data_IF_667196691161
#
_entry.id   IF_667196691161
#
_cell.length_a   1.000
_cell.length_b   1.000
_cell.length_c   1.000
_cell.angle_alpha   90.00
_cell.angle_beta   90.00
_cell.angle_gamma   90.00
#
_symmetry.space_group_name_H-M   'P 1'
#
loop_
_entity.id
_entity.type
_entity.pdbx_description
1 polymer ?
#
# COMPACT_ATOMS: atom_id res chain seq x y z
N UNK A 1 -3.29 18.01 -16.47
CA UNK A 1 -2.90 18.19 -15.38
C UNK A 1 -2.69 16.89 -15.18
N UNK A 2 -1.09 16.67 -14.86
CA UNK A 2 -0.69 15.20 -14.39
C UNK A 2 -1.33 14.45 -13.41
N UNK A 3 -1.40 13.13 -13.39
CA UNK A 3 -1.99 12.53 -12.30
C UNK A 3 -1.17 12.50 -11.04
N UNK A 4 -1.91 12.49 -9.82
CA UNK A 4 -1.07 12.96 -8.40
C UNK A 4 -0.97 11.68 -7.46
N UNK A 5 -3.07 11.29 -7.50
CA UNK A 5 -2.65 9.66 -6.84
C UNK A 5 -2.00 8.48 -7.52
N UNK A 6 -1.18 7.85 -6.87
CA UNK A 6 -0.50 6.34 -7.25
C UNK A 6 -1.46 5.60 -7.65
N UNK A 7 -0.93 4.72 -8.70
CA UNK A 7 -1.40 3.26 -9.08
C UNK A 7 -0.06 2.09 -8.46
N UNK A 8 -0.64 1.43 -8.16
CA UNK A 8 -0.18 0.01 -7.68
C UNK A 8 -0.89 -0.84 -8.71
N UNK A 9 -0.25 -1.65 -9.11
CA UNK A 9 -0.49 -3.11 -9.80
C UNK A 9 0.35 -4.08 -9.08
N UNK A 10 -0.79 -5.28 -9.44
CA UNK A 10 -0.32 -6.94 -8.68
C UNK A 10 0.23 -7.07 -10.20
N UNK A 11 1.56 -7.75 -10.10
CA UNK A 11 1.95 -8.79 -11.02
C UNK A 11 1.51 -9.74 -11.04
N UNK A 12 1.49 -10.80 -12.07
CA UNK A 12 0.83 -11.91 -11.46
C UNK A 12 1.05 -12.43 -13.70
N UNK A 13 0.19 -13.66 -14.09
CA UNK A 13 0.37 -14.30 -15.17
C UNK A 13 -0.07 -13.80 -16.74
N UNK A 14 -0.41 -12.64 -16.40
CA UNK A 14 -0.74 -11.88 -17.46
C UNK A 14 0.48 -11.11 -17.87
N UNK A 15 1.57 -11.23 -17.27
CA UNK A 15 3.10 -10.51 -17.29
C UNK A 15 3.96 -11.75 -17.49
N UNK A 16 3.78 -12.62 -17.86
CA UNK A 16 4.64 -13.75 -17.95
C UNK A 16 5.22 -14.27 -19.73
N UNK A 17 4.31 -13.62 -20.27
CA UNK A 17 4.36 -13.39 -21.88
C UNK A 17 4.47 -12.24 -22.81
N UNK A 18 6.00 -12.10 -23.17
CA UNK A 18 6.39 -10.72 -23.53
C UNK A 18 6.62 -9.50 -22.72
N UNK A 19 6.17 -8.58 -22.86
CA UNK A 19 7.00 -7.45 -22.46
C UNK A 19 5.70 -5.66 -22.88
N UNK A 20 4.99 -6.33 -23.95
CA UNK A 20 3.70 -5.17 -24.07
C UNK A 20 3.04 -4.71 -23.63
N UNK A 21 2.24 -5.73 -23.27
CA UNK A 21 1.27 -5.36 -21.62
C UNK A 21 1.82 -4.74 -20.87
N UNK A 22 3.32 -4.93 -20.24
CA UNK A 22 4.01 -4.06 -19.00
C UNK A 22 3.98 -3.26 -19.61
N UNK A 23 4.51 -2.86 -20.74
CA UNK A 23 4.45 -1.13 -21.15
C UNK A 23 3.63 -0.49 -21.32
N UNK A 24 2.42 -1.00 -21.76
CA UNK A 24 0.82 -0.79 -22.37
C UNK A 24 0.50 0.17 -20.82
N UNK A 25 1.01 -0.81 -19.61
CA UNK A 25 0.52 -0.40 -18.07
C UNK A 25 0.97 0.22 -17.77
N UNK A 26 2.62 0.29 -17.89
CA UNK A 26 3.43 1.81 -17.27
C UNK A 26 3.26 3.14 -18.02
N UNK A 27 3.03 2.84 -19.23
CA UNK A 27 2.51 4.20 -19.91
C UNK A 27 1.09 4.78 -19.25
N UNK A 28 0.07 3.91 -19.00
CA UNK A 28 -0.86 4.36 -18.63
C UNK A 28 -1.35 4.89 -17.80
N UNK A 29 -0.06 4.41 -16.44
CA UNK A 29 -0.11 5.21 -15.52
C UNK A 29 0.29 4.06 -13.78
N UNK A 30 0.85 2.97 -14.25
CA UNK A 30 1.43 2.00 -12.98
C UNK A 30 2.63 2.99 -12.39
N UNK A 31 2.71 3.03 -11.16
CA UNK A 31 3.58 3.67 -10.54
C UNK A 31 4.59 2.52 -9.78
N UNK A 32 3.83 1.52 -9.31
CA UNK A 32 4.02 0.09 -8.08
C UNK A 32 3.94 -0.66 -8.71
N UNK A 33 4.51 -1.90 -8.53
CA UNK A 33 4.20 -3.19 -9.21
C UNK A 33 4.62 -3.75 -8.11
N UNK A 34 2.97 -4.09 -7.65
CA UNK A 34 3.51 -5.38 -6.52
C UNK A 34 3.65 -7.01 -6.67
N UNK A 35 4.26 -7.30 -5.85
CA UNK A 35 4.45 -8.88 -6.52
C UNK A 35 3.87 -9.34 -4.84
N UNK A 36 3.08 -10.25 -5.20
CA UNK A 36 2.10 -10.97 -4.35
C UNK A 36 2.48 -12.20 -3.54
N UNK A 37 3.53 -12.82 -2.86
CA UNK A 37 4.49 -13.63 -2.41
C UNK A 37 3.33 -14.89 -1.03
N UNK A 38 2.10 -14.44 -1.19
CA UNK A 38 1.40 -15.91 -1.23
C UNK A 38 0.89 -16.59 -2.45
N UNK A 39 1.47 -16.57 -3.33
CA UNK A 39 1.42 -17.50 -4.74
C UNK A 39 2.78 -17.23 -5.76
N UNK A 40 2.93 -17.84 -6.37
CA UNK A 40 4.06 -17.96 -7.16
C UNK A 40 5.40 -18.32 -6.19
N UNK A 41 6.25 -19.10 -6.59
CA UNK A 41 7.74 -19.42 -6.56
C UNK A 41 8.89 -18.16 -6.57
N UNK A 42 9.98 -18.39 -5.83
CA UNK A 42 10.74 -17.17 -6.27
C UNK A 42 11.48 -17.01 -7.59
N UNK A 43 11.30 -17.69 -8.45
CA UNK A 43 11.72 -18.11 -9.97
C UNK A 43 10.95 -17.36 -10.42
N UNK A 44 9.58 -17.58 -10.98
CA UNK A 44 8.66 -16.56 -11.19
C UNK A 44 8.53 -15.31 -10.57
N UNK A 45 8.85 -14.70 -9.21
CA UNK A 45 8.89 -13.24 -8.94
C UNK A 45 10.26 -12.74 -9.66
N UNK A 46 11.43 -13.94 -9.64
CA UNK A 46 12.17 -12.84 -9.92
C UNK A 46 12.27 -12.55 -11.54
N UNK A 47 11.67 -13.60 -12.42
CA UNK A 47 11.68 -12.74 -14.32
C UNK A 47 10.84 -11.88 -13.74
N UNK A 48 9.63 -11.83 -13.23
CA UNK A 48 8.59 -10.67 -13.11
C UNK A 48 9.28 -9.10 -12.85
N UNK A 49 10.35 -9.48 -11.70
CA UNK A 49 11.41 -8.10 -11.23
C UNK A 49 12.16 -7.69 -12.28
N UNK A 50 12.83 -8.43 -12.77
CA UNK A 50 13.56 -8.56 -14.04
C UNK A 50 12.92 -7.73 -14.98
N UNK A 51 12.00 -8.40 -15.09
CA UNK A 51 11.32 -7.22 -16.55
C UNK A 51 10.88 -6.35 -16.39
N UNK A 52 10.32 -5.91 -15.36
CA UNK A 52 9.86 -4.21 -14.43
C UNK A 52 11.06 -3.65 -14.14
N UNK A 53 12.01 -3.98 -13.88
CA UNK A 53 13.65 -3.18 -14.34
C UNK A 53 13.89 -2.88 -15.42
N UNK A 54 13.55 -3.94 -16.38
CA UNK A 54 14.33 -4.24 -17.84
C UNK A 54 13.31 -2.79 -18.55
N UNK A 55 11.85 -2.56 -18.80
CA UNK A 55 10.76 -2.00 -19.45
C UNK A 55 10.87 -0.48 -18.64
N UNK A 56 11.00 -0.07 -17.19
CA UNK A 56 10.73 0.80 -16.99
C UNK A 56 12.26 1.26 -17.13
N UNK A 57 13.66 1.24 -17.07
CA UNK A 57 14.82 1.74 -17.63
C UNK A 57 14.33 1.69 -19.07
N UNK A 58 14.20 1.10 -20.15
CA UNK A 58 14.05 1.55 -21.13
C UNK A 58 13.24 2.70 -22.20
N UNK A 59 11.91 2.38 -20.78
CA UNK A 59 10.90 3.84 -21.44
C UNK A 59 11.12 5.03 -20.41
N UNK A 60 12.35 5.09 -19.65
CA UNK A 60 12.83 6.07 -18.98
C UNK A 60 11.74 6.47 -18.08
N UNK A 61 10.99 5.53 -16.80
CA UNK A 61 9.98 6.14 -16.33
C UNK A 61 10.27 5.25 -14.99
N UNK A 62 10.55 5.98 -13.89
CA UNK A 62 10.51 5.31 -12.82
C UNK A 62 9.18 4.22 -12.10
N UNK A 63 9.88 2.75 -11.95
CA UNK A 63 7.98 2.11 -11.14
C UNK A 63 8.98 1.29 -10.19
N UNK A 64 8.32 1.32 -8.83
CA UNK A 64 8.73 0.82 -7.55
C UNK A 64 8.10 -0.38 -7.48
N UNK A 65 9.13 -1.23 -6.72
CA UNK A 65 9.09 -2.70 -6.49
C UNK A 65 8.76 -2.84 -5.35
N UNK A 66 7.14 -3.70 -4.76
CA UNK A 66 6.52 -3.94 -3.72
C UNK A 66 6.37 -5.06 -3.31
N UNK A 67 7.33 -5.46 -2.44
CA UNK A 67 6.86 -6.82 -2.00
C UNK A 67 5.53 -7.25 -1.23
N UNK A 68 4.73 -7.94 -1.42
CA UNK A 68 3.28 -8.58 -0.11
C UNK A 68 3.95 -9.60 0.42
N UNK A 69 3.82 -9.48 1.86
CA UNK A 69 4.23 -10.49 2.43
C UNK A 69 2.61 -11.59 2.42
N UNK A 70 2.75 -12.76 3.04
CA UNK A 70 1.52 -13.80 3.26
C UNK A 70 1.02 -13.32 4.62
N UNK A 71 2.15 -13.16 5.68
CA UNK A 71 1.81 -12.97 6.75
C UNK A 71 1.40 -13.96 7.86
N UNK A 72 1.45 -14.65 9.00
CA UNK A 72 1.42 -14.89 10.22
C UNK A 72 -0.20 -15.06 9.79
N UNK A 73 -0.24 -16.51 9.39
CA UNK A 73 -2.48 -16.36 9.00
C UNK A 73 -3.00 -17.88 9.72
N UNK A 74 -4.43 -17.80 10.26
CA UNK A 74 -4.68 -18.82 10.91
C UNK A 74 -5.54 -19.81 9.54
N UNK A 75 -5.49 -21.19 9.31
CA UNK A 75 -5.47 -21.94 8.76
C UNK A 75 -6.41 -23.41 8.87
N UNK A 76 -7.17 -23.53 8.28
CA UNK A 76 -8.11 -24.91 8.63
C UNK A 76 -6.45 -25.84 8.43
N UNK A 77 -6.90 -27.23 8.54
CA UNK A 77 -6.36 -28.69 8.33
C UNK A 77 -6.62 -28.84 6.96
N UNK A 78 -6.07 -30.38 6.50
CA UNK A 78 -6.59 -30.83 5.44
C UNK A 78 -8.29 -31.57 5.83
N UNK A 79 -9.09 -32.13 5.16
CA UNK A 79 -10.36 -32.24 5.19
C UNK A 79 -9.80 -33.67 4.50
N UNK A 80 -10.34 -35.02 5.06
CA UNK A 80 -10.51 -36.50 4.69
C UNK A 80 -10.98 -36.89 3.12
N UNK A 81 -11.92 -36.14 2.29
CA UNK A 81 -12.44 -35.93 1.25
C UNK A 81 -11.62 -34.50 0.52
N UNK A 82 -11.02 -33.95 1.09
CA UNK A 82 -10.90 -32.65 0.57
C UNK A 82 -11.51 -31.44 0.39
N UNK A 83 -12.83 -31.86 0.50
CA UNK A 83 -14.20 -30.90 1.00
C UNK A 83 -14.97 -31.42 1.79
N UNK A 84 -16.21 -30.37 2.40
CA UNK A 84 -16.99 -31.23 3.01
C UNK A 84 -18.30 -29.94 2.94
N UNK A 85 -19.58 -29.85 3.50
CA UNK A 85 -20.63 -29.00 3.32
C UNK A 85 -20.98 -28.78 4.87
N UNK A 86 -21.02 -28.13 5.39
CA UNK A 86 -21.15 -27.39 6.93
C UNK A 86 -22.85 -27.16 7.08
N UNK A 87 -23.33 -27.35 7.87
CA UNK A 87 -25.02 -27.28 7.80
C UNK A 87 -24.97 -26.39 9.41
N UNK A 88 -25.80 -25.16 9.18
CA UNK A 88 -26.30 -24.42 10.01
C UNK A 88 -26.62 -25.48 11.34
N UNK A 89 -26.58 -25.01 12.44
CA UNK A 89 -26.79 -25.42 13.32
C UNK A 89 -26.40 -26.78 14.01
N UNK A 90 -25.36 -27.46 13.35
CA UNK A 90 -24.95 -28.79 13.78
C UNK A 90 -23.22 -28.24 14.27
N UNK A 91 -22.60 -29.07 15.44
CA UNK A 91 -21.66 -28.92 15.95
C UNK A 91 -20.75 -29.40 15.10
N UNK A 92 -19.52 -28.19 15.09
CA UNK A 92 -18.12 -27.92 14.15
C UNK A 92 -16.97 -28.18 15.80
N UNK A 93 -15.94 -29.16 15.44
CA UNK A 93 -14.87 -28.60 16.50
C UNK A 93 -13.76 -28.58 15.51
N UNK A 94 -12.84 -27.39 16.44
CA UNK A 94 -11.66 -27.26 15.71
C UNK A 94 -10.60 -27.74 16.68
N UNK A 95 -9.82 -29.00 15.97
CA UNK A 95 -9.29 -29.87 16.63
C UNK A 95 -7.98 -29.08 16.88
N UNK A 96 -6.98 -29.59 17.88
CA UNK A 96 -5.42 -29.11 18.10
C UNK A 96 -4.70 -30.18 17.26
N UNK A 97 -5.47 -31.44 17.26
CA UNK A 97 -4.58 -32.79 16.74
C UNK A 97 -4.79 -32.63 15.20
N UNK A 98 -3.74 -33.35 14.22
CA UNK A 98 -3.26 -33.01 12.76
C UNK A 98 -3.77 -34.35 12.03
N UNK A 99 -5.35 -34.00 12.62
CA UNK A 99 -5.99 -35.60 11.91
C UNK A 99 -6.80 -34.74 10.82
N UNK A 100 -6.93 -35.49 9.38
CA UNK A 100 -8.22 -35.24 8.56
C UNK A 100 -9.37 -34.75 9.19
N UNK A 101 -10.06 -33.95 8.79
CA UNK A 101 -11.12 -33.31 8.83
C UNK A 101 -12.21 -33.92 8.27
N UNK A 102 -13.75 -33.82 9.03
CA UNK A 102 -15.01 -34.26 8.03
C UNK A 102 -15.88 -32.92 8.78
N UNK A 103 -17.72 -33.08 8.56
CA UNK A 103 -18.50 -32.40 8.77
C UNK A 103 -18.22 -32.22 10.12
N UNK A 104 -17.82 -32.97 10.95
CA UNK A 104 -17.91 -32.69 12.74
C UNK A 104 -16.65 -31.93 12.86
N UNK A 105 -15.10 -32.53 12.47
CA UNK A 105 -14.24 -31.24 13.31
C UNK A 105 -13.57 -31.12 11.96
N UNK A 106 -12.08 -30.60 12.06
CA UNK A 106 -10.95 -30.01 11.70
C UNK A 106 -9.97 -29.97 12.57
N UNK A 107 -8.36 -30.06 11.99
CA UNK A 107 -7.54 -29.42 12.54
C UNK A 107 -7.48 -27.77 12.40
N UNK A 108 -6.77 -27.13 12.99
CA UNK A 108 -6.32 -25.89 12.90
C UNK A 108 -4.82 -25.60 13.03
N UNK A 109 -4.01 -25.07 12.47
CA UNK A 109 -2.34 -24.56 12.17
C UNK A 109 -1.90 -23.72 13.93
N UNK A 110 -3.11 -22.85 14.14
CA UNK A 110 -2.53 -21.84 15.32
C UNK A 110 -3.14 -23.15 16.66
N UNK A 111 -1.92 -23.82 16.85
CA UNK A 111 -1.98 -24.20 17.80
C UNK A 111 -2.24 -24.10 19.36
N UNK A 112 -2.42 -22.31 19.73
CA UNK A 112 -2.72 -21.92 20.88
C UNK A 112 -4.21 -21.36 20.49
N UNK A 113 -4.70 -21.23 19.59
CA UNK A 113 -6.10 -20.65 19.42
C UNK A 113 -6.92 -21.31 20.70
N UNK A 114 -7.18 -22.30 21.13
CA UNK A 114 -8.25 -22.68 22.53
C UNK A 114 -7.97 -21.90 23.48
N UNK A 115 -6.32 -21.68 24.05
CA UNK A 115 -5.73 -20.28 24.89
C UNK A 115 -6.19 -19.06 24.77
N UNK A 116 -6.84 -18.82 23.41
CA UNK A 116 -7.10 -17.57 23.27
C UNK A 116 -8.73 -16.95 22.78
N UNK A 117 -8.92 -17.85 22.23
CA UNK A 117 -10.51 -17.69 22.35
C UNK A 117 -11.51 -18.49 23.74
N UNK A 118 -12.65 -17.72 23.57
CA UNK A 118 -13.56 -18.25 24.88
C UNK A 118 -15.04 -18.37 24.26
N UNK A 119 -15.62 -19.11 25.54
CA UNK A 119 -17.41 -19.16 24.60
C UNK A 119 -18.24 -18.05 24.52
N UNK A 120 -18.73 -17.88 23.45
CA UNK A 120 -19.06 -16.87 22.69
C UNK A 120 -18.81 -16.03 21.80
N UNK A 121 -17.25 -16.14 21.73
CA UNK A 121 -16.51 -15.94 20.79
C UNK A 121 -17.15 -16.31 18.83
N UNK A 122 -16.93 -15.66 17.66
CA UNK A 122 -17.14 -15.57 16.73
C UNK A 122 -15.83 -16.01 16.07
N UNK A 123 -15.92 -17.71 14.91
CA UNK A 123 -14.62 -17.90 14.17
C UNK A 123 -15.23 -17.52 13.17
N UNK A 124 -14.57 -17.16 12.02
CA UNK A 124 -14.78 -17.33 10.50
C UNK A 124 -13.76 -18.00 9.61
N UNK A 125 -14.99 -18.73 9.18
CA UNK A 125 -14.02 -19.54 7.90
C UNK A 125 -14.18 -19.20 6.38
N UNK A 126 -13.02 -19.55 5.73
CA UNK A 126 -13.12 -18.80 4.49
C UNK A 126 -13.81 -17.80 3.95
N UNK A 127 -12.74 -16.59 4.73
CA UNK A 127 -13.04 -15.34 4.18
C UNK A 127 -14.36 -14.81 4.93
N UNK A 128 -15.18 -15.61 6.08
CA UNK A 128 -16.09 -14.77 6.29
C UNK A 128 -17.35 -15.61 5.71
N UNK A 129 -17.26 -16.70 4.69
CA UNK A 129 -18.60 -17.74 4.33
C UNK A 129 -19.13 -18.70 5.74
N UNK A 130 -18.28 -19.37 6.01
CA UNK A 130 -18.97 -20.23 7.27
C UNK A 130 -18.45 -19.25 8.67
N UNK A 131 -19.68 -18.71 9.40
CA UNK A 131 -19.79 -18.70 11.32
C UNK A 131 -19.27 -19.44 11.28
N UNK A 132 -18.49 -19.57 13.19
CA UNK A 132 -18.60 -20.49 13.49
C UNK A 132 -19.34 -19.93 15.03
N UNK A 133 -19.75 -20.19 16.13
CA UNK A 133 -19.86 -20.02 17.31
C UNK A 133 -19.33 -20.61 18.95
N UNK A 134 -18.72 -19.90 19.00
CA UNK A 134 -17.64 -21.49 20.18
C UNK A 134 -18.92 -21.34 21.75
N UNK A 135 -18.28 -22.56 21.54
CA UNK A 135 -19.73 -22.89 22.39
C UNK A 135 -18.96 -23.39 24.13
N UNK A 136 -17.87 -23.97 23.91
CA UNK A 136 -16.93 -23.89 25.00
C UNK A 136 -15.41 -25.00 24.66
N UNK A 137 -14.66 -25.09 25.56
CA UNK A 137 -13.43 -25.12 25.00
C UNK A 137 -13.62 -26.45 25.91
N UNK A 138 -12.95 -28.29 25.07
CA UNK A 138 -12.86 -29.19 25.67
C UNK A 138 -11.40 -29.39 25.31
N UNK A 139 -10.40 -29.48 26.41
CA UNK A 139 -9.09 -29.47 26.53
C UNK A 139 -8.32 -28.85 25.16
N UNK A 140 -8.07 -29.12 24.39
CA UNK A 140 -7.67 -27.96 23.34
C UNK A 140 -8.37 -28.40 22.27
N UNK A 141 -9.56 -28.47 22.51
CA UNK A 141 -10.84 -29.11 21.06
C UNK A 141 -11.45 -27.83 21.61
N UNK A 142 -11.93 -26.65 20.09
CA UNK A 142 -12.40 -25.63 20.39
C UNK A 142 -14.12 -26.13 20.09
N UNK A 143 -15.25 -26.76 20.58
CA UNK A 143 -16.34 -27.35 20.46
C UNK A 143 -17.22 -25.79 19.92
N UNK A 144 -17.76 -25.59 18.49
CA UNK A 144 -18.76 -24.73 17.97
C UNK A 144 -19.91 -25.43 17.59
N UNK A 145 -21.18 -23.69 17.15
CA UNK A 145 -21.57 -24.14 16.61
C UNK A 145 -22.07 -23.34 15.15
N UNK A 146 -22.25 -24.28 13.90
CA UNK A 146 -22.12 -23.44 12.86
C UNK A 146 -23.40 -22.71 12.49
N UNK A 147 -23.23 -21.56 12.09
CA UNK A 147 -24.25 -20.38 12.35
C UNK A 147 -25.19 -20.48 10.71
N UNK A 148 -24.12 -20.71 9.97
CA UNK A 148 -24.67 -20.86 8.47
C UNK A 148 -24.06 -21.59 7.61
N UNK A 149 -25.03 -22.09 6.46
CA UNK A 149 -24.51 -23.32 5.53
C UNK A 149 -23.74 -22.47 4.63
N UNK A 150 -22.89 -23.51 4.45
CA UNK A 150 -21.48 -23.02 3.56
C UNK A 150 -20.46 -24.41 3.26
N UNK A 151 -19.71 -24.68 2.04
CA UNK A 151 -19.06 -25.41 1.17
C UNK A 151 -17.58 -25.09 2.16
N UNK A 152 -17.02 -26.30 2.31
CA UNK A 152 -15.79 -25.66 3.37
C UNK A 152 -14.55 -26.75 2.00
N UNK A 153 -13.11 -26.32 2.34
CA UNK A 153 -11.70 -26.96 1.87
C UNK A 153 -11.05 -26.78 2.23
N UNK A 154 -9.96 -27.76 2.19
CA UNK A 154 -8.84 -27.63 3.13
C UNK A 154 -8.07 -26.92 3.03
N UNK A 155 -7.62 -26.30 3.97
CA UNK A 155 -6.50 -25.20 4.04
C UNK A 155 -7.01 -24.15 3.94
N UNK A 156 -8.53 -23.60 4.32
CA UNK A 156 -9.17 -22.63 4.06
C UNK A 156 -8.29 -21.58 5.29
N UNK A 157 -8.56 -20.36 5.05
CA UNK A 157 -8.33 -19.44 5.97
C UNK A 157 -9.53 -19.25 7.50
N UNK A 158 -9.08 -18.71 8.29
CA UNK A 158 -9.76 -18.83 9.72
C UNK A 158 -9.22 -17.53 10.12
N UNK A 159 -10.54 -16.74 11.16
CA UNK A 159 -10.93 -15.37 11.26
C UNK A 159 -11.28 -15.42 13.00
N UNK A 160 -10.66 -14.59 13.54
CA UNK A 160 -11.24 -14.49 14.94
C UNK A 160 -11.30 -13.27 14.94
N UNK A 161 -13.11 -12.53 14.63
CA UNK A 161 -13.09 -11.40 15.30
C UNK A 161 -13.23 -10.86 16.25
N UNK A 162 -12.17 -9.86 16.62
CA UNK A 162 -12.12 -9.60 18.24
C UNK A 162 -11.32 -10.03 18.95
N UNK A 163 -10.41 -11.28 18.65
CA UNK A 163 -9.24 -12.02 19.30
C UNK A 163 -8.32 -11.28 19.21
N UNK A 164 -7.56 -10.96 20.72
CA UNK A 164 -5.91 -10.96 20.04
C UNK A 164 -5.26 -12.10 19.92
N UNK A 165 -4.43 -12.60 19.11
CA UNK A 165 -4.10 -13.64 18.26
C UNK A 165 -2.48 -13.31 19.01
N UNK A 166 -1.80 -14.62 19.81
CA UNK A 166 -0.55 -14.91 19.86
C UNK A 166 0.33 -14.58 18.95
N UNK A 167 -0.26 -14.58 17.46
CA UNK A 167 0.75 -14.62 16.28
C UNK A 167 2.39 -14.05 16.11
N UNK A 168 2.69 -14.66 15.70
CA UNK A 168 4.65 -14.24 15.66
C UNK A 168 4.44 -13.24 14.82
N UNK A 169 5.43 -11.89 14.62
CA UNK A 169 5.67 -10.77 13.93
C UNK A 169 5.77 -11.47 12.23
N UNK A 170 6.68 -12.07 11.82
CA UNK A 170 7.33 -12.53 11.32
C UNK A 170 6.50 -14.18 10.96
N UNK A 171 6.49 -14.78 10.05
CA UNK A 171 6.54 -16.30 9.97
C UNK A 171 7.74 -16.29 8.98
N UNK A 172 8.07 -17.83 8.94
CA UNK A 172 9.95 -18.53 8.44
C UNK A 172 9.47 -18.13 6.98
N UNK A 173 8.60 -18.45 6.68
CA UNK A 173 7.95 -18.08 5.10
C UNK A 173 8.05 -16.53 4.78
N UNK A 174 7.77 -15.63 5.39
CA UNK A 174 7.82 -14.00 5.42
C UNK A 174 9.04 -13.55 5.30
N UNK A 175 10.12 -14.01 6.50
CA UNK A 175 11.36 -13.44 6.73
C UNK A 175 12.09 -14.21 5.31
N UNK A 176 11.69 -15.51 5.18
CA UNK A 176 12.87 -15.67 3.34
C UNK A 176 12.15 -14.84 2.34
N UNK A 177 10.67 -14.51 2.24
CA UNK A 177 10.47 -13.55 0.86
C UNK A 177 11.17 -12.04 1.40
N UNK A 178 11.47 -11.59 2.67
CA UNK A 178 11.84 -10.23 2.93
C UNK A 178 13.20 -10.37 2.27
N UNK A 179 14.06 -11.62 2.77
CA UNK A 179 15.57 -11.62 2.29
C UNK A 179 15.96 -11.75 0.63
N UNK A 180 14.63 -12.59 0.10
CA UNK A 180 14.61 -12.51 -1.56
C UNK A 180 14.29 -11.30 -1.95
N UNK A 181 13.52 -9.89 -1.38
CA UNK A 181 13.31 -9.10 -1.71
C UNK A 181 14.54 -7.56 -1.52
N UNK A 182 15.53 -8.31 -0.78
CA UNK A 182 16.37 -7.30 -0.49
C UNK A 182 17.60 -7.58 -1.18
N UNK A 183 17.77 -8.77 -1.51
CA UNK A 183 18.87 -9.47 -2.65
C UNK A 183 18.18 -9.23 -4.12
N UNK A 184 16.70 -8.84 -4.40
CA UNK A 184 16.42 -8.06 -5.60
C UNK A 184 16.17 -6.40 -5.77
N UNK A 185 16.48 -6.06 -5.01
CA UNK A 185 17.05 -4.33 -4.51
C UNK A 185 15.22 -3.53 -4.56
N UNK A 186 14.36 -4.54 -3.95
CA UNK A 186 13.17 -3.77 -3.76
C UNK A 186 12.71 -3.12 -2.84
N UNK A 187 11.92 -1.96 -3.39
CA UNK A 187 11.82 -0.50 -2.61
C UNK A 187 10.88 -0.93 -1.60
N UNK A 188 9.93 -1.16 -1.51
CA UNK A 188 8.92 -1.71 -0.37
C UNK A 188 8.21 -3.32 0.06
N UNK A 189 7.86 -3.20 1.47
CA UNK A 189 7.36 -4.70 1.73
C UNK A 189 5.90 -4.30 2.70
N UNK A 190 4.98 -4.58 2.05
CA UNK A 190 3.80 -4.76 2.60
C UNK A 190 3.80 -5.70 3.30
N UNK A 191 3.90 -5.36 4.76
CA UNK A 191 3.56 -6.82 5.97
C UNK A 191 1.96 -6.78 6.29
N UNK A 192 1.52 -8.18 5.88
CA UNK A 192 0.44 -8.67 5.93
C UNK A 192 0.35 -9.37 7.72
N UNK A 193 -1.14 -8.64 8.61
CA UNK A 193 -1.58 -9.04 9.48
C UNK A 193 -1.01 -8.21 10.60
N UNK A 194 -0.24 -7.10 10.56
CA UNK A 194 0.26 -6.28 11.57
C UNK A 194 -0.67 -5.95 12.14
N UNK A 195 -0.39 -6.33 14.17
CA UNK A 195 -1.67 -6.10 15.08
C UNK A 195 -0.85 -4.37 16.00
N UNK A 196 0.00 -4.64 16.20
CA UNK A 196 1.26 -3.43 17.07
C UNK A 196 2.29 -3.38 16.12
N UNK A 197 2.89 -2.27 17.29
CA UNK A 197 4.31 -1.66 16.56
C UNK A 197 5.12 -2.88 16.70
N UNK A 198 5.16 -3.16 17.36
CA UNK A 198 6.43 -4.27 17.44
C UNK A 198 7.03 -5.50 16.69
N UNK A 199 5.60 -5.75 15.67
CA UNK A 199 5.65 -6.31 14.45
C UNK A 199 6.47 -5.79 13.26
N UNK A 200 6.32 -4.41 13.26
CA UNK A 200 6.93 -3.58 12.23
C UNK A 200 8.66 -3.39 12.72
N UNK A 201 8.36 -3.39 14.22
CA UNK A 201 9.49 -3.40 14.37
C UNK A 201 10.87 -4.31 14.17
N UNK A 202 10.04 -5.76 14.39
CA UNK A 202 10.81 -6.92 14.03
C UNK A 202 11.39 -7.04 12.39
N UNK A 203 10.54 -6.84 11.61
CA UNK A 203 10.46 -6.83 10.42
C UNK A 203 11.19 -5.59 9.50
N UNK A 204 11.82 -4.51 10.68
CA UNK A 204 12.86 -3.60 10.23
C UNK A 204 14.24 -3.77 10.73
N UNK A 205 14.20 -4.52 11.69
CA UNK A 205 15.27 -5.08 12.32
C UNK A 205 15.74 -6.39 11.11
N UNK A 206 14.82 -6.81 10.99
CA UNK A 206 14.99 -8.04 9.94
C UNK A 206 15.73 -7.25 8.53
N UNK A 207 15.44 -6.48 7.53
CA UNK A 207 15.95 -6.06 6.90
C UNK A 207 17.08 -4.80 7.04
N UNK A 208 17.42 -4.58 8.70
CA UNK A 208 18.71 -3.58 8.77
C UNK A 208 19.58 -4.80 9.22
N UNK A 209 19.40 -5.87 9.96
CA UNK A 209 20.19 -7.07 9.77
C UNK A 209 20.95 -7.36 8.15
N UNK A 210 20.06 -7.52 7.53
CA UNK A 210 20.74 -8.15 6.09
C UNK A 210 20.88 -7.13 5.11
N UNK A 211 21.17 -5.63 5.33
CA UNK A 211 21.98 -4.89 4.83
C UNK A 211 20.60 -3.75 3.62
N UNK A 212 19.25 -4.24 3.77
CA UNK A 212 18.04 -4.08 3.02
C UNK A 212 17.60 -1.83 3.53
N UNK A 213 16.66 -1.87 2.60
CA UNK A 213 16.37 -0.56 2.54
C UNK A 213 15.04 -0.41 2.49
N UNK A 214 14.36 -1.61 2.19
CA UNK A 214 13.09 -1.35 1.47
C UNK A 214 12.17 -0.49 2.82
N UNK A 215 11.36 0.70 2.43
CA UNK A 215 10.28 0.90 3.17
C UNK A 215 9.45 0.09 3.75
N UNK A 216 8.53 0.40 5.15
CA UNK A 216 7.68 -0.94 5.69
C UNK A 216 6.34 -0.38 5.42
N UNK A 217 5.86 -0.86 4.71
CA UNK A 217 4.11 -0.98 4.59
C UNK A 217 3.04 -1.56 5.03
N UNK A 218 2.38 -1.43 6.96
CA UNK A 218 1.69 -1.80 7.19
C UNK A 218 0.53 -1.99 6.87
N UNK A 219 -0.02 -3.09 6.32
CA UNK A 219 -1.51 -3.88 6.10
C UNK A 219 -2.44 -4.38 7.28
N UNK A 220 -3.50 -3.37 7.28
CA UNK A 220 -4.19 -2.95 8.35
C UNK A 220 -5.58 -4.18 8.18
N UNK A 221 -5.84 -4.94 8.35
CA UNK A 221 -6.51 -6.10 8.74
C UNK A 221 -7.22 -6.54 9.04
N UNK A 222 -7.16 -6.28 10.55
CA UNK A 222 -8.26 -6.92 11.31
C UNK A 222 -7.86 -5.62 12.40
N UNK A 223 -9.27 -5.73 13.33
CA UNK A 223 -9.49 -5.15 14.94
C UNK A 223 -8.31 -4.71 15.65
N UNK A 224 -7.22 -5.56 15.94
CA UNK A 224 -6.48 -5.37 16.90
C UNK A 224 -5.43 -4.19 15.99
N UNK A 225 -5.02 -4.54 14.88
CA UNK A 225 -4.18 -3.06 14.30
C UNK A 225 -5.37 -1.68 13.73
N UNK A 226 -6.09 -1.71 14.04
CA UNK A 226 -7.46 -0.55 14.07
C UNK A 226 -7.12 0.02 15.30
N UNK A 227 -7.58 -0.47 16.69
CA UNK A 227 -7.19 -0.33 18.26
C UNK A 227 -5.86 0.61 18.28
N UNK A 228 -4.69 -0.21 17.55
CA UNK A 228 -3.55 0.31 17.63
C UNK A 228 -2.76 0.87 16.68
N UNK A 229 -3.90 1.42 15.56
CA UNK A 229 -3.20 2.49 14.26
C UNK A 229 -2.66 3.24 14.95
N UNK A 230 -2.37 4.13 15.50
CA UNK A 230 -1.60 5.27 16.49
C UNK A 230 -0.15 5.07 16.24
N UNK A 231 0.14 3.70 17.22
CA UNK A 231 1.01 3.43 17.34
C UNK A 231 1.93 2.76 16.20
N UNK A 232 1.52 1.67 15.60
CA UNK A 232 1.46 0.94 14.14
C UNK A 232 1.81 2.08 12.83
N UNK A 233 1.00 3.61 12.93
CA UNK A 233 1.69 4.89 11.56
C UNK A 233 2.46 5.34 12.36
N UNK A 234 2.92 5.13 13.64
CA UNK A 234 4.47 5.90 14.25
C UNK A 234 5.48 4.92 13.67
N UNK A 235 5.50 3.56 13.18
CA UNK A 235 6.70 3.06 13.22
C UNK A 235 6.70 2.45 12.30
N UNK A 236 5.48 2.48 11.60
CA UNK A 236 5.26 2.25 9.46
C UNK A 236 5.76 3.41 9.07
N UNK A 237 6.77 3.13 7.73
CA UNK A 237 6.71 3.74 6.47
C UNK A 237 5.62 4.90 5.87
N UNK A 238 5.04 3.60 5.80
CA UNK A 238 3.30 3.96 5.19
C UNK A 238 2.19 2.76 5.47
N UNK A 239 1.01 3.18 5.51
CA UNK A 239 -0.10 2.51 5.63
C UNK A 239 -0.90 1.62 4.32
N UNK A 240 -1.17 0.46 4.47
CA UNK A 240 -2.34 0.05 3.20
C UNK A 240 -3.73 -0.21 4.03
N UNK A 241 -4.35 0.35 3.58
CA UNK A 241 -6.10 0.38 4.20
C UNK A 241 -6.20 -1.17 3.00
N UNK A 242 -6.33 -2.59 3.30
CA UNK A 242 -6.60 -4.07 3.21
C UNK A 242 -8.28 -4.22 3.11
N UNK A 243 -9.35 -3.32 2.11
CA UNK A 243 -10.84 -3.83 2.80
C UNK A 243 -11.52 -4.61 3.05
N UNK A 244 -11.22 -5.74 1.76
CA UNK A 244 -11.23 -6.93 2.18
C UNK A 244 -11.08 -8.02 3.08
N UNK A 245 -9.78 -7.95 4.07
CA UNK A 245 -9.58 -8.51 4.61
C UNK A 245 -10.43 -7.91 6.00
N UNK A 246 -10.00 -6.53 6.62
CA UNK A 246 -11.20 -5.92 7.01
C UNK A 246 -12.29 -6.02 7.25
N UNK A 247 -12.63 -6.52 6.31
CA UNK A 247 -14.53 -6.55 6.28
C UNK A 247 -14.87 -8.03 6.51
N UNK A 248 -13.87 -8.86 6.93
CA UNK A 248 -14.13 -10.35 7.54
C UNK A 248 -14.01 -9.89 8.38
N UNK A 249 -12.94 -9.29 9.55
CA UNK A 249 -12.73 -8.97 10.59
C UNK A 249 -13.86 -7.98 11.61
N UNK A 250 -14.45 -7.16 10.23
CA UNK A 250 -15.62 -5.81 11.24
C UNK A 250 -16.59 -5.92 10.00
N UNK A 251 -17.98 -4.91 10.87
CA UNK A 251 -19.11 -5.01 9.87
C UNK A 251 -18.28 -4.01 8.97
N UNK A 252 -19.42 -4.48 7.33
CA UNK A 252 -19.47 -3.95 6.14
C UNK A 252 -19.24 -2.37 6.40
N UNK A 253 -20.57 -2.19 7.02
CA UNK A 253 -20.97 -0.84 7.66
C UNK A 253 -19.75 0.47 8.06
N UNK A 254 -19.11 -0.43 8.90
CA UNK A 254 -17.93 0.60 10.16
C UNK A 254 -16.64 0.68 8.69
N UNK A 255 -16.33 -0.03 8.29
CA UNK A 255 -14.94 0.14 7.36
C UNK A 255 -14.77 1.20 6.57
N UNK A 256 -15.59 1.90 5.79
CA UNK A 256 -15.79 3.19 5.44
C UNK A 256 -15.07 4.01 6.62
N UNK A 257 -15.48 4.48 8.15
CA UNK A 257 -15.69 5.18 8.75
C UNK A 257 -13.59 4.81 8.88
N UNK A 258 -13.46 3.77 9.35
CA UNK A 258 -11.96 3.08 9.50
C UNK A 258 -11.45 3.84 8.32
N UNK A 259 -11.28 3.24 7.31
CA UNK A 259 -10.56 3.87 6.20
C UNK A 259 -10.16 5.89 6.31
N UNK A 260 -11.59 6.42 6.38
CA UNK A 260 -11.30 7.42 6.55
C UNK A 260 -10.66 8.30 7.64
N UNK A 261 -10.91 7.75 9.12
CA UNK A 261 -10.02 8.25 10.31
C UNK A 261 -7.96 7.43 9.71
N UNK A 262 -8.03 6.59 9.46
CA UNK A 262 -6.49 6.04 9.37
C UNK A 262 -5.99 6.70 8.14
N UNK A 263 -6.43 7.54 7.01
CA UNK A 263 -6.02 7.84 5.92
C UNK A 263 -5.87 9.19 6.32
N UNK A 264 -6.78 10.04 7.26
CA UNK A 264 -6.73 11.65 8.08
C UNK A 264 -5.34 11.27 8.64
N UNK A 265 -5.17 10.05 10.16
CA UNK A 265 -3.96 10.29 11.07
C UNK A 265 -2.68 9.75 9.80
N UNK A 266 -2.51 9.02 8.62
CA UNK A 266 -1.34 9.07 7.94
C UNK A 266 -1.22 10.53 7.28
N UNK A 267 -2.40 10.99 6.37
CA UNK A 267 -1.98 12.36 5.78
C UNK A 267 -1.63 13.30 6.68
N UNK A 268 -1.97 13.33 8.22
CA UNK A 268 -1.31 14.38 9.05
C UNK A 268 0.05 14.27 9.48
N UNK A 269 0.49 12.77 9.20
CA UNK A 269 2.02 12.05 9.59
C UNK A 269 2.61 12.69 8.71
N UNK A 270 2.26 12.39 7.41
CA UNK A 270 3.02 13.02 5.96
C UNK A 270 3.12 11.17 5.78
N UNK A 271 2.84 10.12 6.18
CA UNK A 271 2.62 8.64 5.82
C UNK A 271 2.38 8.50 4.33
N UNK A 272 2.80 7.39 3.67
CA UNK A 272 1.70 7.53 2.45
C UNK A 272 0.99 6.33 2.81
N UNK A 273 -0.47 6.27 2.28
CA UNK A 273 -1.61 5.62 2.58
C UNK A 273 -2.14 4.86 0.94
N UNK A 274 -2.17 3.64 0.94
CA UNK A 274 -2.75 2.69 -0.23
C UNK A 274 -4.27 2.34 0.45
N UNK A 275 -4.94 2.36 -0.65
CA UNK A 275 -6.41 1.83 -0.72
C UNK A 275 -6.22 0.80 -1.60
N UNK A 276 -6.55 -0.15 -1.49
CA UNK A 276 -6.82 -1.73 -1.46
C UNK A 276 -7.31 -2.52 -1.36
N UNK A 277 -7.75 -3.63 -2.28
CA UNK A 277 -8.99 -4.58 -2.44
C UNK A 277 -10.32 -4.43 -3.12
N UNK A 278 -11.01 -4.72 -3.56
CA UNK A 278 -12.05 -3.98 -3.80
C UNK A 278 -12.30 -2.79 -4.62
N UNK A 279 -11.61 -2.70 -4.72
CA UNK A 279 -11.76 -1.47 -6.37
C UNK A 279 -12.42 -1.41 -7.57
N UNK A 280 -11.85 -2.45 -8.49
CA UNK A 280 -12.22 -2.59 -9.58
C UNK A 280 -12.76 -3.89 -9.95
N UNK A 281 -12.77 -4.49 -8.91
CA UNK A 281 -12.72 -6.09 -8.78
C UNK A 281 -13.64 -6.63 -10.24
N UNK A 282 -14.67 -6.16 -10.71
CA UNK A 282 -15.87 -6.64 -11.84
C UNK A 282 -14.83 -6.36 -13.03
N UNK A 283 -13.77 -5.81 -13.00
CA UNK A 283 -12.99 -5.50 -14.13
C UNK A 283 -12.05 -6.79 -14.74
N UNK A 284 -12.21 -7.74 -13.39
CA UNK A 284 -11.13 -8.56 -13.59
C UNK A 284 -12.01 -9.82 -14.90
N UNK A 285 -13.08 -9.25 -15.08
CA UNK A 285 -13.90 -10.60 -15.91
C UNK A 285 -14.84 -9.44 -17.33
N UNK A 286 -14.96 -7.94 -16.54
CA UNK A 286 -15.82 -6.91 -17.91
C UNK A 286 -14.94 -6.12 -18.20
N UNK A 287 -15.08 -5.31 -19.32
CA UNK A 287 -13.83 -4.21 -19.99
C UNK A 287 -14.28 -2.75 -18.81
N UNK A 288 -15.21 -2.93 -18.30
CA UNK A 288 -15.65 -1.42 -17.75
C UNK A 288 -16.28 -2.03 -16.35
N UNK A 289 -15.68 -0.87 -15.29
CA UNK A 289 -16.07 -1.20 -13.70
C UNK A 289 -17.87 -0.78 -13.77
N UNK A 290 -18.51 -1.33 -12.24
CA UNK A 290 -19.82 -0.66 -12.33
C UNK A 290 -19.75 0.73 -11.49
N UNK A 291 -20.86 1.31 -11.65
CA UNK A 291 -20.73 2.61 -10.88
C UNK A 291 -20.43 2.64 -9.61
N UNK A 292 -20.68 1.52 -8.78
CA UNK A 292 -20.20 1.57 -7.70
C UNK A 292 -18.82 2.01 -7.13
N UNK A 293 -17.98 0.60 -7.93
CA UNK A 293 -16.58 0.50 -8.33
C UNK A 293 -16.01 2.24 -8.36
N UNK A 294 -16.46 2.60 -9.42
CA UNK A 294 -16.09 4.38 -9.84
C UNK A 294 -16.54 5.23 -8.57
N UNK A 295 -17.66 5.44 -7.92
CA UNK A 295 -17.87 6.06 -7.00
C UNK A 295 -16.53 5.84 -5.49
N UNK A 296 -16.41 4.69 -5.23
CA UNK A 296 -15.48 3.99 -3.97
C UNK A 296 -14.12 3.73 -4.42
N UNK A 297 -13.59 4.02 -5.71
CA UNK A 297 -12.07 4.85 -6.28
C UNK A 297 -12.29 6.17 -6.03
N UNK A 298 -13.41 6.97 -5.94
CA UNK A 298 -13.02 8.35 -6.24
C UNK A 298 -13.28 8.25 -4.74
N UNK A 299 -13.47 7.94 -3.86
CA UNK A 299 -14.11 8.33 -2.22
C UNK A 299 -12.52 8.27 -2.11
N UNK A 300 -12.08 7.24 -1.98
CA UNK A 300 -10.44 6.91 -1.51
C UNK A 300 -9.06 8.35 -1.74
N UNK A 301 -10.02 8.22 -3.39
CA UNK A 301 -9.14 9.69 -3.73
C UNK A 301 -9.69 11.27 -3.01
N UNK A 302 -10.71 11.48 -2.71
CA UNK A 302 -11.17 12.69 -1.72
C UNK A 302 -10.83 12.24 -0.30
N UNK A 303 -10.81 11.03 0.06
CA UNK A 303 -10.39 10.75 1.74
C UNK A 303 -8.87 11.03 1.66
N UNK A 304 -8.35 11.38 0.47
CA UNK A 304 -7.00 11.53 0.20
C UNK A 304 -5.71 10.68 0.35
N UNK A 305 -6.10 9.39 0.00
CA UNK A 305 -5.10 8.12 -0.25
C UNK A 305 -3.66 8.56 -1.67
N UNK A 306 -3.05 8.57 -1.17
CA UNK A 306 -1.73 8.59 -1.53
C UNK A 306 -1.59 7.72 -3.15
N UNK A 307 -1.95 6.34 -2.82
CA UNK A 307 -1.95 5.49 -3.99
C UNK A 307 -3.61 4.56 -3.59
N UNK A 308 -4.01 4.35 -4.80
CA UNK A 308 -4.81 3.46 -4.95
C UNK A 308 -4.31 1.95 -5.86
N UNK A 309 -4.77 0.57 -5.12
CA UNK A 309 -3.73 -0.41 -5.65
C UNK A 309 -5.33 -1.28 -6.63
N UNK A 310 -4.76 -1.96 -7.70
CA UNK A 310 -5.42 -3.43 -8.91
C UNK A 310 -4.40 -4.35 -7.96
N UNK A 311 -5.59 -5.37 -7.50
CA UNK A 311 -5.27 -7.03 -6.96
C UNK A 311 -5.52 -7.96 -8.38
N UNK A 312 -6.46 -8.37 -8.38
CA UNK A 312 -6.65 -9.51 -9.84
C UNK A 312 -6.48 -9.01 -10.60
N UNK A 313 -7.29 -7.62 -10.73
CA UNK A 313 -7.76 -7.18 -11.77
C UNK A 313 -6.37 -6.75 -12.86
N UNK A 314 -5.50 -6.46 -12.49
CA UNK A 314 -4.04 -6.73 -13.18
C UNK A 314 -2.88 -7.66 -13.59
N UNK A 315 -3.13 -8.63 -12.44
CA UNK A 315 -2.60 -9.66 -12.22
C UNK A 315 -2.64 -11.07 -13.15
N UNK A 316 -3.94 -10.99 -13.21
CA UNK A 316 -4.86 -12.24 -13.59
C UNK A 316 -6.39 -12.00 -14.01
N UNK A 317 -6.96 -11.01 -14.35
CA UNK A 317 -8.26 -10.55 -14.71
C UNK A 317 -7.81 -10.56 -16.04
N UNK A 318 -8.75 -11.05 -17.16
CA UNK A 318 -8.97 -10.49 -18.87
C UNK A 318 -8.75 -9.43 -19.12
N UNK A 319 -8.90 -8.07 -18.65
CA UNK A 319 -8.74 -6.51 -18.83
C UNK A 319 -7.66 -5.85 -17.94
N UNK A 320 -6.49 -5.91 -17.84
CA UNK A 320 -5.78 -5.70 -17.29
C UNK A 320 -5.04 -4.41 -17.61
N UNK A 321 -4.77 -3.97 -18.54
CA UNK A 321 -4.72 -2.22 -19.49
C UNK A 321 -6.24 -2.00 -19.02
N UNK A 322 -7.45 -2.34 -19.10
CA UNK A 322 -8.31 -1.51 -19.30
C UNK A 322 -8.36 -1.11 -17.58
N UNK A 323 -8.69 -1.84 -16.79
CA UNK A 323 -8.58 -1.74 -15.10
C UNK A 323 -7.41 -0.47 -15.27
N UNK A 324 -5.86 -0.47 -15.37
CA UNK A 324 -5.03 0.45 -14.98
C UNK A 324 -5.71 1.66 -15.66
N UNK A 325 -6.23 1.70 -17.20
CA UNK A 325 -6.35 2.93 -17.80
C UNK A 325 -7.55 3.87 -17.25
N UNK A 326 -8.54 3.01 -16.64
CA UNK A 326 -9.83 3.09 -15.60
C UNK A 326 -9.80 3.82 -14.72
N UNK A 327 -8.48 3.32 -13.76
CA UNK A 327 -7.91 3.68 -12.28
C UNK A 327 -7.00 5.00 -13.09
N UNK A 328 -6.59 5.13 -13.63
CA UNK A 328 -6.11 6.48 -14.42
C UNK A 328 -7.03 7.63 -14.45
N UNK A 329 -7.82 7.40 -15.34
CA UNK A 329 -8.91 8.37 -15.60
C UNK A 329 -10.51 8.78 -13.99
N UNK A 330 -10.22 7.36 -13.92
CA UNK A 330 -10.95 7.91 -12.30
C UNK A 330 -10.33 9.03 -11.57
N UNK A 331 -8.73 8.86 -11.49
CA UNK A 331 -8.10 9.47 -10.75
C UNK A 331 -7.85 10.93 -11.08
N UNK A 332 -7.53 11.06 -12.18
CA UNK A 332 -7.28 12.43 -13.38
C UNK A 332 -8.56 13.32 -12.82
N UNK A 333 -9.60 12.81 -13.11
CA UNK A 333 -11.46 13.49 -12.91
C UNK A 333 -11.14 13.87 -11.80
N UNK A 334 -11.24 13.08 -10.75
CA UNK A 334 -11.60 13.38 -9.36
C UNK A 334 -10.49 14.62 -8.73
N UNK A 335 -9.22 14.13 -9.18
CA UNK A 335 -8.20 15.73 -9.06
C UNK A 335 -8.31 16.96 -9.60
N UNK A 336 -8.90 16.82 -10.46
CA UNK A 336 -9.63 17.99 -10.90
C UNK A 336 -10.80 18.91 -10.36
N UNK A 337 -11.49 17.99 -9.54
CA UNK A 337 -12.52 18.53 -8.59
C UNK A 337 -12.19 18.52 -7.24
N UNK A 338 -10.95 18.00 -7.09
CA UNK A 338 -10.62 18.73 -5.27
C UNK A 338 -10.30 20.44 -4.96
N UNK A 339 -10.57 20.61 -3.72
CA UNK A 339 -10.28 21.84 -3.51
C UNK A 339 -9.46 22.03 -2.93
N UNK A 340 -8.53 21.99 -3.33
CA UNK A 340 -7.16 22.04 -3.21
C UNK A 340 -6.80 23.34 -1.81
N UNK A 341 -7.35 24.61 -1.68
CA UNK A 341 -7.07 26.04 -0.84
C UNK A 341 -7.74 25.11 0.26
N UNK A 342 -8.76 24.18 0.58
CA UNK A 342 -9.34 23.69 1.69
C UNK A 342 -8.90 22.68 2.16
N UNK A 343 -8.28 22.04 1.17
CA UNK A 343 -7.10 20.63 1.76
C UNK A 343 -6.25 21.76 2.40
N UNK A 344 -5.23 22.37 1.67
CA UNK A 344 -4.32 23.07 2.25
C UNK A 344 -4.15 24.19 3.48
N UNK A 345 -5.36 24.75 3.56
CA UNK A 345 -6.62 25.38 4.83
C UNK A 345 -6.34 24.38 5.80
N UNK A 346 -6.55 23.38 5.97
CA UNK A 346 -7.30 22.55 6.65
C UNK A 346 -6.01 21.85 7.31
N UNK A 347 -4.80 22.16 7.01
CA UNK A 347 -3.58 21.42 7.48
C UNK A 347 -3.07 22.39 8.47
N UNK A 348 -3.59 23.64 8.23
CA UNK A 348 -3.09 24.87 9.17
C UNK A 348 -1.69 25.32 9.52
N UNK A 349 -1.68 26.25 10.45
CA UNK A 349 -0.19 26.55 10.99
C UNK A 349 -0.45 25.39 12.37
N UNK A 350 0.86 24.72 12.75
CA UNK A 350 1.71 24.02 13.57
C UNK A 350 2.40 24.90 14.72
N UNK A 351 2.11 25.04 15.87
CA UNK A 351 3.20 25.79 16.30
C UNK A 351 3.80 25.12 17.49
N UNK A 352 4.10 23.94 17.60
CA UNK A 352 4.41 23.00 18.74
C UNK A 352 5.34 21.52 17.65
N UNK A 353 6.64 21.09 17.54
CA UNK A 353 6.73 20.48 17.26
C UNK A 353 7.37 20.11 15.26
N UNK A 354 7.36 21.40 15.05
CA UNK A 354 7.63 21.74 13.12
C UNK A 354 9.10 21.93 13.09
N UNK A 355 9.25 21.16 11.88
CA UNK A 355 10.67 21.16 11.67
C UNK A 355 10.62 22.59 10.99
N UNK A 356 12.11 23.14 10.38
CA UNK A 356 12.14 24.26 9.37
C UNK A 356 11.61 23.55 8.30
N UNK A 357 12.04 22.44 7.69
CA UNK A 357 11.46 21.76 6.36
C UNK A 357 10.15 21.89 6.30
N UNK A 358 9.54 21.94 7.54
CA UNK A 358 7.31 21.75 8.22
C UNK A 358 7.26 22.93 7.18
N UNK A 359 8.09 24.18 7.56
CA UNK A 359 7.44 25.79 7.61
C UNK A 359 7.61 25.94 6.32
N UNK A 360 9.28 25.96 5.58
CA UNK A 360 9.47 25.94 4.24
C UNK A 360 8.61 25.40 3.43
N UNK A 361 7.99 23.66 3.47
CA UNK A 361 7.37 23.34 2.71
C UNK A 361 5.73 23.94 2.62
N UNK A 362 5.13 24.15 3.96
CA UNK A 362 4.00 24.89 4.05
C UNK A 362 4.16 26.42 3.05
N UNK A 363 5.31 26.78 3.39
CA UNK A 363 4.98 28.47 3.00
C UNK A 363 5.61 28.21 0.84
N UNK A 364 5.93 27.18 0.57
CA UNK A 364 6.78 26.66 -0.55
C UNK A 364 5.12 26.58 -1.35
N UNK A 365 4.23 25.64 -0.81
CA UNK A 365 2.70 24.77 -1.36
C UNK A 365 2.36 26.31 -1.42
N UNK A 366 1.67 27.23 -0.39
CA UNK A 366 1.08 28.66 -0.18
C UNK A 366 1.23 29.47 -1.80
N UNK A 367 3.00 29.49 -1.47
CA UNK A 367 3.18 30.57 -3.19
C UNK A 367 3.20 29.81 -4.42
N UNK A 368 3.35 28.31 -4.21
CA UNK A 368 2.89 27.63 -5.43
C UNK A 368 0.99 27.82 -5.89
N UNK A 369 0.02 28.29 -4.81
CA UNK A 369 -0.45 27.92 -4.83
C UNK A 369 -1.34 29.24 -5.51
N UNK A 370 -1.07 30.46 -4.28
CA UNK A 370 -1.09 32.10 -5.21
C UNK A 370 -0.58 32.27 -6.75
N UNK A 371 0.58 32.17 -6.78
CA UNK A 371 1.48 32.14 -8.07
C UNK A 371 0.96 31.22 -9.29
N UNK A 372 0.20 30.36 -8.62
CA UNK A 372 -0.15 29.71 -9.94
C UNK A 372 0.64 28.72 -10.95
N UNK A 373 1.01 28.49 -9.64
CA UNK A 373 2.53 27.53 -10.71
C UNK A 373 2.50 26.60 -10.95
N UNK A 374 3.04 25.76 -12.16
CA UNK A 374 2.36 24.36 -12.83
C UNK A 374 3.53 23.57 -12.25
N UNK A 375 4.59 24.05 -11.25
CA UNK A 375 5.16 22.42 -10.54
C UNK A 375 5.88 23.16 -9.37
N UNK A 376 6.41 22.49 -8.42
CA UNK A 376 7.55 22.79 -7.55
C UNK A 376 8.43 21.63 -7.56
N UNK A 377 9.85 22.19 -8.03
CA UNK A 377 10.75 21.30 -8.05
C UNK A 377 11.67 21.52 -7.06
N UNK A 378 12.00 20.26 -6.49
CA UNK A 378 12.55 19.65 -5.12
C UNK A 378 13.57 18.45 -5.33
N UNK A 379 15.17 19.46 -5.65
CA UNK A 379 16.08 19.18 -5.85
C UNK A 379 16.75 18.07 -4.53
N UNK A 380 16.76 16.73 -4.31
CA UNK A 380 16.86 16.17 -2.69
C UNK A 380 17.84 14.94 -3.20
N UNK A 381 18.67 14.46 -1.99
CA UNK A 381 19.56 13.36 -1.83
C UNK A 381 19.16 12.02 -1.28
N UNK A 382 18.17 12.68 -0.12
CA UNK A 382 17.35 11.96 0.57
C UNK A 382 16.23 11.56 0.49
N UNK A 383 15.26 12.88 -0.83
CA UNK A 383 13.69 12.37 -0.74
C UNK A 383 13.09 13.77 0.03
N UNK A 384 13.55 13.99 1.58
CA UNK A 384 12.65 14.10 2.80
C UNK A 384 12.14 15.62 2.26
N UNK A 385 12.67 16.61 1.47
CA UNK A 385 11.73 17.64 1.05
C UNK A 385 10.69 17.17 0.43
N UNK A 386 10.54 16.22 -0.69
CA UNK A 386 9.40 16.23 -1.40
C UNK A 386 8.46 15.60 -0.60
N UNK A 387 9.03 14.57 0.36
CA UNK A 387 7.97 14.15 1.21
C UNK A 387 7.41 14.80 1.88
N UNK A 388 7.92 16.03 2.88
CA UNK A 388 7.50 17.22 3.32
C UNK A 388 6.01 18.02 2.81
N UNK A 389 6.76 17.96 1.27
CA UNK A 389 5.61 19.09 0.25
C UNK A 389 4.44 18.43 -0.31
N UNK A 390 4.64 17.23 -0.32
CA UNK A 390 3.37 15.96 -0.87
C UNK A 390 2.74 16.14 0.66
N UNK A 391 3.23 15.94 1.64
CA UNK A 391 2.08 15.72 3.21
C UNK A 391 1.42 17.29 3.08
N UNK A 392 1.63 18.27 2.15
CA UNK A 392 0.86 19.09 2.08
C UNK A 392 -0.26 19.49 0.69
N UNK A 393 -0.13 18.52 0.07
CA UNK A 393 -1.15 18.04 -1.20
C UNK A 393 -1.11 19.13 -2.06
N UNK A 394 -0.52 19.73 -2.65
CA UNK A 394 -0.30 21.30 -3.50
C UNK A 394 -0.72 20.74 -4.93
N UNK A 395 -1.65 21.94 -5.86
CA UNK A 395 -2.08 21.64 -6.81
C UNK A 395 -1.27 21.32 -7.52
N UNK A 396 -0.04 22.26 -6.80
CA UNK A 396 1.56 21.95 -8.39
C UNK A 396 1.87 20.87 -8.25
N UNK A 397 2.40 20.13 -9.84
CA UNK A 397 3.13 18.91 -9.78
C UNK A 397 4.35 19.25 -9.10
N UNK A 398 4.71 18.37 -7.87
CA UNK A 398 5.80 18.49 -7.46
C UNK A 398 6.81 17.69 -8.55
N UNK A 399 8.06 18.23 -8.69
CA UNK A 399 9.28 17.49 -9.23
C UNK A 399 10.18 16.89 -8.32
N UNK A 400 10.56 15.88 -7.91
CA UNK A 400 11.37 15.06 -7.15
C UNK A 400 12.59 15.22 -8.21
N UNK A 401 13.86 16.23 -8.56
CA UNK A 401 15.09 16.39 -9.12
C UNK A 401 16.32 15.36 -8.20
N UNK A 402 16.51 13.99 -8.25
CA UNK A 402 17.50 13.10 -7.26
C UNK A 402 18.71 12.56 -8.30
N UNK A 403 19.86 12.37 -7.58
CA UNK A 403 21.03 11.58 -8.47
C UNK A 403 20.54 10.00 -8.23
N UNK A 404 19.93 9.65 -7.16
CA UNK A 404 19.95 8.52 -6.35
C UNK A 404 18.44 7.67 -6.93
N UNK A 405 18.14 6.78 -7.93
CA UNK A 405 17.35 5.63 -7.99
C UNK A 405 16.83 5.44 -7.25
N UNK A 406 17.20 5.02 -6.21
CA UNK A 406 16.32 4.34 -5.30
C UNK A 406 15.82 5.30 -4.61
N UNK A 407 16.40 6.33 -4.31
CA UNK A 407 15.62 7.36 -3.80
C UNK A 407 14.23 8.27 -4.37
N UNK A 408 14.65 7.89 -6.17
CA UNK A 408 13.78 7.95 -6.84
C UNK A 408 12.43 7.57 -7.04
N UNK A 409 12.54 5.71 -6.59
CA UNK A 409 11.72 5.14 -6.62
C UNK A 409 10.66 5.01 -4.69
N UNK A 410 11.46 5.25 -4.11
CA UNK A 410 10.65 5.83 -2.64
C UNK A 410 10.18 6.66 -2.89
N UNK A 411 10.23 7.54 -3.63
CA UNK A 411 9.16 9.07 -3.88
C UNK A 411 8.29 8.39 -4.90
N UNK A 412 8.00 7.68 -5.69
CA UNK A 412 7.25 7.55 -6.32
C UNK A 412 5.96 6.97 -5.95
N UNK A 413 5.45 6.43 -4.87
CA UNK A 413 4.68 5.95 -4.02
C UNK A 413 3.95 7.49 -3.28
N UNK A 414 4.63 8.41 -3.36
CA UNK A 414 4.00 9.80 -2.56
C UNK A 414 3.14 10.42 -3.71
N UNK A 415 2.09 11.16 -2.61
CA UNK A 415 1.00 11.51 -3.95
C UNK A 415 1.56 12.97 -4.26
N UNK A 416 1.58 13.52 -5.86
CA UNK A 416 2.31 13.82 -6.55
C UNK A 416 3.54 14.62 -6.74
N UNK A 417 3.96 13.86 -6.35
CA UNK A 417 5.30 13.67 -6.95
C UNK A 417 5.63 13.17 -8.14
N UNK A 418 6.33 13.09 -9.29
CA UNK A 418 7.22 13.05 -9.81
C UNK A 418 8.41 12.89 -9.76
N UNK A 419 9.24 11.70 -9.67
CA UNK A 419 10.71 11.48 -9.88
C UNK A 419 11.21 11.78 -11.17
N UNK A 420 12.35 12.85 -10.99
CA UNK A 420 13.09 12.78 -12.50
C UNK A 420 14.59 12.71 -12.26
N UNK A 421 14.80 11.60 -12.80
CA UNK A 421 16.37 11.78 -12.82
C UNK A 421 17.24 12.75 -12.88
N UNK A 422 18.17 13.21 -11.88
CA UNK A 422 19.42 13.86 -11.35
C UNK A 422 20.03 13.64 -11.90
N UNK A 423 21.50 14.65 -11.50
CA UNK A 423 23.07 14.81 -11.24
C UNK A 423 23.42 14.89 -10.29
N UNK A 424 24.33 14.64 -9.84
CA UNK A 424 24.74 15.48 -8.26
C UNK A 424 25.22 16.93 -8.68
N UNK A 425 25.26 17.93 -7.73
CA UNK A 425 25.45 18.97 -8.05
C UNK A 425 26.33 20.03 -7.25
N UNK A 426 27.20 20.39 -7.10
CA UNK A 426 28.01 21.40 -6.36
C UNK A 426 27.94 22.95 -6.02
N UNK A 427 27.11 23.48 -6.39
CA UNK A 427 26.46 24.78 -6.44
C UNK A 427 24.88 24.93 -6.95
N UNK A 428 24.54 26.02 -6.40
CA UNK A 428 22.95 25.84 -6.60
C UNK A 428 22.27 26.71 -7.73
N UNK A 429 23.15 27.37 -8.75
CA UNK A 429 22.88 27.82 -9.74
C UNK A 429 22.84 26.57 -10.88
N UNK A 430 23.77 25.72 -10.57
CA UNK A 430 24.20 24.30 -11.37
C UNK A 430 22.85 23.65 -11.27
N UNK A 431 22.20 23.15 -9.89
CA UNK A 431 21.33 22.66 -9.10
C UNK A 431 20.12 23.17 -9.73
N UNK A 432 19.29 24.67 -9.90
CA UNK A 432 18.71 25.05 -10.47
C UNK A 432 18.77 25.05 -12.10
N UNK A 433 19.94 25.05 -12.73
CA UNK A 433 19.49 24.70 -13.85
C UNK A 433 19.21 23.57 -14.85
N UNK A 434 20.37 22.56 -13.97
CA UNK A 434 20.05 21.01 -14.28
C UNK A 434 18.32 20.65 -13.94
N UNK A 435 17.83 20.89 -12.56
CA UNK A 435 16.77 20.50 -12.66
C UNK A 435 15.38 21.03 -13.61
N UNK A 436 15.61 22.38 -13.99
CA UNK A 436 14.51 22.92 -14.32
C UNK A 436 15.03 22.58 -16.06
N UNK A 437 16.30 22.17 -16.71
CA UNK A 437 16.56 21.66 -17.58
C UNK A 437 16.01 19.93 -17.74
N UNK A 438 15.76 19.22 -16.81
CA UNK A 438 15.60 18.10 -16.22
C UNK A 438 14.11 18.26 -16.82
N UNK A 439 13.27 18.86 -15.81
CA UNK A 439 11.80 18.83 -15.90
C UNK A 439 11.15 19.18 -17.64
N UNK A 440 11.82 20.16 -17.93
CA UNK A 440 11.79 20.90 -19.53
C UNK A 440 11.52 19.05 -20.43
N UNK A 441 12.89 18.89 -19.91
CA UNK A 441 12.96 17.54 -21.10
C UNK A 441 11.70 16.75 -20.89
N UNK A 442 11.07 16.11 -19.52
CA UNK A 442 10.17 15.26 -19.28
C UNK A 442 9.01 15.85 -19.86
N UNK A 443 8.82 16.96 -20.29
CA UNK A 443 7.33 17.20 -20.48
C UNK A 443 6.43 17.96 -19.37
N UNK A 444 6.87 18.03 -18.08
CA UNK A 444 6.18 18.61 -17.22
C UNK A 444 5.84 19.86 -17.01
N UNK A 445 7.14 20.68 -17.50
CA UNK A 445 7.31 22.25 -17.65
C UNK A 445 7.19 22.73 -18.69
N UNK A 446 6.84 23.71 -19.18
CA UNK A 446 7.55 24.93 -20.62
C UNK A 446 7.67 26.07 -20.53
N UNK A 447 8.19 26.65 -21.08
CA UNK A 447 8.97 27.81 -21.60
C UNK A 447 7.49 28.78 -20.97
N UNK A 448 7.85 29.84 -20.23
CA UNK A 448 6.80 30.37 -19.63
C UNK A 448 6.24 30.08 -18.47
N UNK A 449 5.89 29.03 -18.01
CA UNK A 449 5.42 28.48 -17.15
C UNK A 449 5.98 29.25 -15.99
N UNK A 450 5.64 28.99 -14.73
CA UNK A 450 5.84 29.35 -13.16
C UNK A 450 6.08 28.45 -12.50
N UNK A 451 7.56 28.26 -11.69
CA UNK A 451 7.95 27.11 -11.08
C UNK A 451 8.17 27.28 -9.68
N UNK A 452 7.94 26.91 -8.57
CA UNK A 452 8.95 26.89 -6.92
C UNK A 452 9.63 26.24 -6.74
N UNK A 453 10.97 26.44 -6.85
CA UNK A 453 12.09 25.37 -6.30
C UNK A 453 11.97 25.59 -4.77
N UNK A 454 12.44 24.43 -4.34
CA UNK A 454 12.68 24.17 -2.41
C UNK A 454 14.11 23.16 -2.62
N UNK A 455 14.76 23.68 -1.62
CA UNK A 455 15.83 22.60 -1.17
C UNK A 455 16.38 22.91 -0.11
N UNK A 456 16.89 22.34 0.33
CA UNK A 456 18.16 22.72 1.47
C UNK A 456 19.36 22.87 1.03
N UNK A 457 19.86 23.96 1.64
CA UNK A 457 21.25 24.43 1.34
C UNK A 457 22.57 23.46 2.09
N UNK A 458 23.85 23.28 0.90
CA UNK A 458 24.54 22.15 0.81
C UNK A 458 25.65 22.73 2.60
N UNK A 459 25.17 23.83 2.85
CA UNK A 459 26.65 24.31 4.18
C UNK A 459 26.09 23.79 5.24
N UNK A 460 25.39 22.82 5.62
CA UNK A 460 25.04 21.81 6.79
C UNK A 460 24.24 20.81 7.02
N UNK A 461 24.15 20.12 7.52
CA UNK A 461 22.84 18.89 7.90
C UNK A 461 21.82 18.96 6.89
N UNK A 462 21.37 18.31 6.03
CA UNK A 462 19.96 17.83 6.39
C UNK A 462 18.67 18.54 5.70
N UNK A 463 18.62 19.93 5.87
CA UNK A 463 17.27 20.79 5.97
C UNK A 463 17.34 21.79 5.16
N UNK A 464 15.80 21.22 4.82
CA UNK A 464 15.04 22.43 2.96
C UNK A 464 15.04 24.16 3.65
N UNK A 465 15.49 24.88 3.23
CA UNK A 465 16.18 26.17 3.83
C UNK A 465 15.39 27.23 2.86
N UNK A 466 15.59 26.66 1.69
CA UNK A 466 15.30 27.87 0.88
C UNK A 466 14.31 27.93 0.05
N UNK A 467 13.33 28.94 -0.55
CA UNK A 467 12.23 29.11 -1.80
C UNK A 467 12.85 29.78 -2.88
N UNK A 468 12.97 29.57 -4.02
CA UNK A 468 12.92 30.64 -5.49
C UNK A 468 11.79 30.88 -5.98
N UNK A 469 11.64 31.95 -6.65
CA UNK A 469 10.04 31.73 -7.87
C UNK A 469 10.96 31.86 -9.17
N UNK A 470 10.54 30.49 -9.88
CA UNK A 470 11.34 30.37 -11.32
C UNK A 470 10.49 30.53 -12.23
N UNK A 471 10.74 31.30 -13.80
CA UNK A 471 9.49 30.89 -14.47
C UNK A 471 11.32 30.50 -15.54
N UNK A 472 10.16 29.71 -16.16
CA UNK A 472 11.14 28.83 -17.43
C UNK A 472 11.53 29.75 -18.38
#
# INVERSE_FOLDING_TARGET
>A
MLKKTKIVCTMGPNYDNGTELLENVIENGMNVARFNFSHGDYAEHEERINKVKEVSKKMGKTVSLMLDTKGPEMRLGDFAEGKVYLKKGNKFTLTNDDIPGDETHVSINHKKLYTEVKPGNILLLSDGLVGLHVDEIVGKDIVCTILNDGPMSTRKRAAAPGVSLGLPAISEQDRNDIIFGIEHDMDFVAASFIQRAEDVEAIRALIKEHGGHMEIISKIECVEAVKNIDAIIAASDAIMVARGDLGVEMPAEEVPLIQKDIIKKCNKLGKPVIVATQMLETMTSNPRPTRAEASDVANAIFDGADAIMLSGESANGDYPLEAVSTMNVIAKRVEQALEYKEIFVSKGFTHHNVTTTDVIAHATVQMAYELSAQAIITPTESGYTSKVVSKYRPKATIIAYTPNDRVARHLNLRWGVVPVEGKAWDDVDEMIATATAASVRQGIVKQGDKTIITSGMKFGEGNTSTIRVHTI
#
